data_IF_485428392849
#
_entry.id   IF_485428392849
#
_cell.length_a   1.000
_cell.length_b   1.000
_cell.length_c   1.000
_cell.angle_alpha   90.00
_cell.angle_beta   90.00
_cell.angle_gamma   90.00
#
_symmetry.space_group_name_H-M   'P 1'
#
loop_
_entity.id
_entity.type
_entity.pdbx_description
1 polymer ?
2 branched ?
3 water ?
#
# COMPACT_ATOMS: atom_id res chain seq x y z
N UNK A 1 -8.83 7.52 26.25
CA UNK A 1 -8.31 6.67 25.14
C UNK A 1 -9.43 6.17 24.23
N UNK A 2 -9.09 5.51 23.13
CA UNK A 2 -10.11 4.97 22.24
C UNK A 2 -10.06 3.45 22.27
N UNK A 3 -11.19 2.81 21.99
CA UNK A 3 -11.30 1.37 22.08
C UNK A 3 -11.07 0.60 20.79
N UNK A 4 -10.90 1.28 19.66
CA UNK A 4 -10.68 0.59 18.38
C UNK A 4 -9.43 1.15 17.71
N UNK A 5 -8.82 0.42 16.78
CA UNK A 5 -7.58 0.87 16.16
C UNK A 5 -7.72 2.16 15.35
N UNK A 6 -8.71 2.20 14.48
CA UNK A 6 -8.92 3.38 13.64
C UNK A 6 -9.20 4.62 14.47
N UNK A 7 -10.09 4.52 15.46
CA UNK A 7 -10.38 5.69 16.32
C UNK A 7 -9.16 6.10 17.13
N UNK A 8 -8.36 5.15 17.60
CA UNK A 8 -7.15 5.50 18.37
C UNK A 8 -6.15 6.21 17.49
N UNK A 9 -6.00 5.73 16.25
CA UNK A 9 -5.08 6.36 15.31
C UNK A 9 -5.55 7.78 15.01
N UNK A 10 -6.86 8.01 14.87
CA UNK A 10 -7.43 9.31 14.56
C UNK A 10 -7.15 10.36 15.62
N UNK A 11 -6.84 10.00 16.85
CA UNK A 11 -6.50 10.95 17.89
C UNK A 11 -5.23 11.72 17.53
N UNK A 12 -4.32 11.13 16.76
CA UNK A 12 -3.10 11.80 16.33
C UNK A 12 -3.19 12.22 14.86
N UNK A 13 -4.39 12.18 14.29
CA UNK A 13 -4.62 12.56 12.91
C UNK A 13 -4.24 11.50 11.88
N UNK A 14 -4.09 10.25 12.32
CA UNK A 14 -3.70 9.14 11.47
C UNK A 14 -4.83 8.14 11.25
N UNK A 15 -4.61 7.16 10.38
CA UNK A 15 -5.59 6.12 10.14
C UNK A 15 -4.98 4.75 10.47
N UNK A 16 -5.85 3.77 10.66
CA UNK A 16 -5.41 2.40 10.85
C UNK A 16 -6.29 1.60 9.88
N UNK A 17 -5.66 1.03 8.85
CA UNK A 17 -6.42 0.34 7.83
C UNK A 17 -6.13 -1.13 7.61
N UNK A 18 -6.87 -1.72 6.67
CA UNK A 18 -6.66 -3.13 6.34
C UNK A 18 -6.92 -3.36 4.86
N UNK A 19 -6.56 -4.56 4.40
CA UNK A 19 -6.87 -4.99 3.05
C UNK A 19 -8.23 -5.70 3.14
N UNK A 20 -9.11 -5.45 2.20
CA UNK A 20 -10.43 -6.07 2.15
C UNK A 20 -10.60 -6.86 0.86
N UNK A 21 -11.08 -8.09 0.93
CA UNK A 21 -11.31 -8.94 -0.23
C UNK A 21 -12.82 -9.06 -0.44
N UNK A 22 -13.28 -8.80 -1.66
CA UNK A 22 -14.69 -8.89 -2.01
C UNK A 22 -15.28 -10.26 -1.73
N UNK A 23 -14.53 -11.34 -1.93
CA UNK A 23 -14.99 -12.69 -1.66
C UNK A 23 -15.28 -13.01 -0.21
N UNK A 24 -14.80 -12.23 0.75
CA UNK A 24 -15.01 -12.39 2.17
C UNK A 24 -16.12 -11.52 2.74
N UNK A 25 -16.77 -10.72 1.89
CA UNK A 25 -17.80 -9.79 2.34
C UNK A 25 -19.13 -10.44 2.71
N UNK A 26 -19.29 -11.74 2.57
CA UNK A 26 -20.47 -12.46 3.01
C UNK A 26 -20.18 -13.11 4.36
N UNK A 27 -18.97 -12.88 4.89
CA UNK A 27 -18.59 -13.42 6.20
C UNK A 27 -18.86 -12.36 7.27
N UNK A 28 -19.90 -12.58 8.10
CA UNK A 28 -20.33 -11.63 9.10
C UNK A 28 -19.32 -11.28 10.17
N UNK A 29 -18.47 -12.23 10.54
CA UNK A 29 -17.41 -11.97 11.51
C UNK A 29 -16.39 -10.99 10.92
N UNK A 30 -16.03 -11.25 9.66
CA UNK A 30 -15.06 -10.40 8.96
C UNK A 30 -15.58 -8.98 8.78
N UNK A 31 -16.79 -8.84 8.25
CA UNK A 31 -17.36 -7.52 8.00
C UNK A 31 -17.62 -6.74 9.29
N UNK A 32 -18.05 -7.41 10.37
CA UNK A 32 -18.32 -6.66 11.60
C UNK A 32 -17.02 -6.25 12.28
N UNK A 33 -16.00 -7.12 12.34
CA UNK A 33 -14.72 -6.75 12.94
C UNK A 33 -13.96 -5.72 12.10
N UNK A 34 -13.95 -5.90 10.78
CA UNK A 34 -13.29 -4.94 9.91
C UNK A 34 -14.00 -3.59 9.98
N UNK A 35 -15.34 -3.61 10.03
CA UNK A 35 -16.10 -2.36 10.11
C UNK A 35 -15.80 -1.61 11.39
N UNK A 36 -15.70 -2.33 12.51
CA UNK A 36 -15.45 -1.68 13.80
C UNK A 36 -14.05 -1.10 13.95
N UNK A 37 -13.04 -1.85 13.52
CA UNK A 37 -11.65 -1.52 13.80
C UNK A 37 -10.87 -0.62 12.88
N UNK A 38 -11.23 -0.56 11.59
CA UNK A 38 -10.38 0.17 10.64
C UNK A 38 -11.08 1.38 10.03
N UNK A 39 -10.32 2.43 9.75
CA UNK A 39 -10.91 3.60 9.10
C UNK A 39 -10.31 3.82 7.72
N UNK A 40 -9.57 2.83 7.20
CA UNK A 40 -8.99 2.93 5.86
C UNK A 40 -9.01 1.55 5.19
N UNK A 41 -9.40 1.48 3.92
CA UNK A 41 -9.48 0.22 3.22
C UNK A 41 -8.62 0.25 1.93
N UNK A 42 -8.00 -0.89 1.67
CA UNK A 42 -7.26 -1.13 0.46
C UNK A 42 -7.92 -2.39 -0.15
N UNK A 43 -8.24 -2.34 -1.45
CA UNK A 43 -8.81 -3.56 -2.02
C UNK A 43 -7.67 -4.58 -2.13
N UNK A 44 -7.89 -5.82 -1.67
CA UNK A 44 -6.77 -6.77 -1.76
C UNK A 44 -6.34 -7.07 -3.19
N UNK A 45 -7.27 -7.29 -4.11
CA UNK A 45 -6.92 -7.65 -5.49
C UNK A 45 -7.77 -6.96 -6.54
N UNK A 46 -8.90 -6.39 -6.13
CA UNK A 46 -9.90 -5.90 -7.05
C UNK A 46 -9.61 -4.66 -7.87
N UNK A 47 -8.63 -3.85 -7.49
CA UNK A 47 -8.29 -2.65 -8.22
C UNK A 47 -6.98 -2.83 -8.99
N UNK A 48 -6.50 -4.06 -9.06
CA UNK A 48 -5.29 -4.34 -9.85
C UNK A 48 -5.62 -4.34 -11.34
N UNK A 49 -4.57 -4.39 -12.17
CA UNK A 49 -4.80 -4.28 -13.62
C UNK A 49 -5.64 -5.40 -14.21
N UNK A 50 -5.36 -6.65 -13.84
CA UNK A 50 -6.13 -7.76 -14.42
C UNK A 50 -7.60 -7.70 -14.05
N UNK A 51 -7.88 -7.33 -12.80
CA UNK A 51 -9.26 -7.27 -12.35
C UNK A 51 -10.01 -6.10 -12.96
N UNK A 52 -9.37 -4.94 -13.12
CA UNK A 52 -10.05 -3.76 -13.65
C UNK A 52 -10.05 -3.64 -15.17
N UNK A 53 -9.10 -4.23 -15.88
CA UNK A 53 -9.08 -4.16 -17.35
C UNK A 53 -8.72 -5.51 -17.90
N UNK A 54 -9.65 -6.45 -17.84
CA UNK A 54 -9.43 -7.83 -18.25
C UNK A 54 -9.14 -8.00 -19.72
N UNK A 55 -9.66 -7.10 -20.53
CA UNK A 55 -9.42 -7.05 -21.98
C UNK A 55 -9.06 -5.58 -22.27
N UNK A 56 -8.15 -5.31 -23.18
CA UNK A 56 -7.78 -3.92 -23.47
C UNK A 56 -8.98 -3.05 -23.82
N UNK A 57 -9.15 -1.97 -23.07
CA UNK A 57 -10.24 -1.02 -23.27
C UNK A 57 -11.57 -1.42 -22.69
N UNK A 58 -11.69 -2.60 -22.08
CA UNK A 58 -12.93 -3.12 -21.54
C UNK A 58 -12.82 -3.23 -20.03
N UNK A 59 -13.13 -2.12 -19.35
CA UNK A 59 -13.02 -2.10 -17.90
C UNK A 59 -14.12 -2.85 -17.19
N UNK A 60 -13.78 -3.41 -16.03
CA UNK A 60 -14.72 -4.13 -15.18
C UNK A 60 -14.49 -3.67 -13.75
N UNK A 61 -15.36 -2.79 -13.25
CA UNK A 61 -15.20 -2.29 -11.89
C UNK A 61 -16.16 -2.95 -10.91
N UNK A 62 -16.84 -4.03 -11.31
CA UNK A 62 -17.82 -4.64 -10.41
C UNK A 62 -17.26 -5.01 -9.05
N UNK A 63 -16.20 -5.80 -9.02
CA UNK A 63 -15.62 -6.25 -7.73
C UNK A 63 -14.92 -5.10 -7.03
N UNK A 64 -14.24 -4.22 -7.77
CA UNK A 64 -13.60 -3.07 -7.16
C UNK A 64 -14.62 -2.14 -6.51
N UNK A 65 -15.75 -1.89 -7.20
CA UNK A 65 -16.79 -1.04 -6.63
C UNK A 65 -17.45 -1.68 -5.41
N UNK A 66 -17.53 -3.00 -5.37
CA UNK A 66 -18.06 -3.69 -4.18
C UNK A 66 -17.20 -3.38 -2.96
N UNK A 67 -15.87 -3.38 -3.12
CA UNK A 67 -14.98 -3.04 -2.02
C UNK A 67 -15.07 -1.56 -1.67
N UNK A 68 -15.04 -0.71 -2.70
CA UNK A 68 -15.12 0.73 -2.52
C UNK A 68 -16.41 1.11 -1.78
N UNK A 69 -17.54 0.63 -2.30
CA UNK A 69 -18.84 0.92 -1.70
C UNK A 69 -18.91 0.41 -0.26
N UNK A 70 -18.37 -0.77 0.00
CA UNK A 70 -18.37 -1.28 1.37
C UNK A 70 -17.60 -0.32 2.28
N UNK A 71 -16.41 0.11 1.84
CA UNK A 71 -15.64 1.06 2.65
C UNK A 71 -16.40 2.34 2.96
N UNK A 72 -16.93 3.00 1.93
CA UNK A 72 -17.63 4.28 2.16
C UNK A 72 -18.87 4.11 3.01
N UNK A 73 -19.63 3.04 2.81
CA UNK A 73 -20.80 2.73 3.62
C UNK A 73 -20.42 2.50 5.08
N UNK A 74 -19.20 2.04 5.34
CA UNK A 74 -18.73 1.80 6.70
C UNK A 74 -17.82 2.89 7.23
N UNK A 75 -17.84 4.08 6.60
CA UNK A 75 -17.08 5.21 7.07
C UNK A 75 -15.59 5.20 6.88
N UNK A 76 -15.07 4.46 5.90
CA UNK A 76 -13.64 4.43 5.67
C UNK A 76 -13.24 5.15 4.38
N UNK A 77 -11.99 5.60 4.37
CA UNK A 77 -11.40 6.17 3.16
C UNK A 77 -10.78 4.98 2.42
N UNK A 78 -10.30 5.18 1.19
CA UNK A 78 -9.79 4.07 0.40
C UNK A 78 -8.45 4.41 -0.24
N UNK A 79 -7.52 3.47 -0.13
CA UNK A 79 -6.24 3.58 -0.81
C UNK A 79 -6.38 2.76 -2.10
N UNK A 80 -6.13 3.38 -3.26
CA UNK A 80 -6.26 2.64 -4.52
C UNK A 80 -4.98 1.80 -4.71
N UNK A 81 -5.15 0.55 -5.13
CA UNK A 81 -3.97 -0.29 -5.33
C UNK A 81 -4.21 -1.27 -6.45
N UNK A 82 -3.43 -1.27 -7.51
CA UNK A 82 -2.28 -0.43 -7.80
C UNK A 82 -2.32 -0.23 -9.32
N UNK A 83 -1.85 0.87 -9.88
CA UNK A 83 -2.06 1.18 -11.30
C UNK A 83 -1.02 0.68 -12.29
N UNK A 84 0.21 0.48 -11.85
CA UNK A 84 1.26 0.00 -12.76
C UNK A 84 2.18 -0.95 -11.98
N UNK A 85 2.26 -2.19 -12.44
CA UNK A 85 3.03 -3.19 -11.70
C UNK A 85 3.41 -4.32 -12.65
N UNK A 86 4.56 -4.95 -12.42
CA UNK A 86 4.99 -6.07 -13.25
C UNK A 86 4.18 -7.33 -13.01
N UNK A 87 3.63 -7.49 -11.81
CA UNK A 87 2.91 -8.68 -11.44
C UNK A 87 1.40 -8.59 -11.67
N UNK A 88 0.81 -9.72 -11.99
CA UNK A 88 -0.64 -9.81 -12.18
C UNK A 88 -1.18 -9.07 -13.40
N UNK A 89 -0.37 -8.89 -14.45
CA UNK A 89 -0.91 -8.20 -15.62
C UNK A 89 -1.79 -9.18 -16.38
N UNK A 90 -2.87 -8.68 -16.97
CA UNK A 90 -3.72 -9.49 -17.84
C UNK A 90 -2.86 -9.93 -19.01
N UNK A 91 -3.16 -11.08 -19.63
CA UNK A 91 -2.37 -11.55 -20.75
C UNK A 91 -2.21 -10.54 -21.87
N UNK A 92 -3.25 -9.78 -22.19
CA UNK A 92 -3.13 -8.81 -23.29
C UNK A 92 -2.04 -7.78 -23.01
N UNK A 93 -1.83 -7.39 -21.75
CA UNK A 93 -0.81 -6.42 -21.41
C UNK A 93 0.57 -7.07 -21.39
N UNK A 94 0.64 -8.36 -21.05
CA UNK A 94 1.91 -9.06 -21.02
C UNK A 94 2.53 -9.17 -22.42
N UNK A 95 1.71 -9.18 -23.46
CA UNK A 95 2.14 -9.24 -24.84
C UNK A 95 2.67 -7.92 -25.38
N UNK A 96 2.44 -6.81 -24.67
CA UNK A 96 2.86 -5.51 -25.14
C UNK A 96 4.24 -5.12 -24.63
N UNK A 97 4.94 -4.36 -25.47
CA UNK A 97 6.26 -3.85 -25.17
C UNK A 97 6.44 -2.45 -25.76
N UNK A 98 7.49 -1.78 -25.32
CA UNK A 98 7.85 -0.48 -25.82
C UNK A 98 6.73 0.54 -25.84
N UNK A 99 6.60 1.27 -26.96
CA UNK A 99 5.59 2.30 -27.10
C UNK A 99 4.15 1.84 -26.98
N UNK A 100 3.83 0.63 -27.43
CA UNK A 100 2.47 0.11 -27.34
C UNK A 100 2.12 -0.13 -25.88
N UNK A 101 3.09 -0.65 -25.12
CA UNK A 101 2.89 -0.86 -23.69
C UNK A 101 2.78 0.48 -22.96
N UNK A 102 3.60 1.46 -23.34
CA UNK A 102 3.53 2.78 -22.75
C UNK A 102 2.13 3.38 -22.90
N UNK A 103 1.57 3.27 -24.11
CA UNK A 103 0.24 3.81 -24.34
C UNK A 103 -0.80 3.07 -23.51
N UNK A 104 -0.69 1.74 -23.43
CA UNK A 104 -1.64 0.96 -22.63
C UNK A 104 -1.51 1.27 -21.14
N UNK A 105 -0.29 1.53 -20.65
CA UNK A 105 -0.08 1.86 -19.25
C UNK A 105 -0.78 3.19 -18.92
N UNK A 106 -0.59 4.16 -19.80
CA UNK A 106 -1.20 5.48 -19.69
C UNK A 106 -2.72 5.37 -19.76
N UNK A 107 -3.26 4.63 -20.74
CA UNK A 107 -4.69 4.45 -20.85
C UNK A 107 -5.29 3.77 -19.62
N UNK A 108 -4.54 2.80 -19.08
CA UNK A 108 -5.04 2.10 -17.88
C UNK A 108 -5.11 3.03 -16.69
N UNK A 109 -4.09 3.86 -16.47
CA UNK A 109 -4.11 4.84 -15.38
C UNK A 109 -5.27 5.81 -15.56
N UNK A 110 -5.39 6.37 -16.77
CA UNK A 110 -6.48 7.30 -17.04
C UNK A 110 -7.87 6.72 -16.83
N UNK A 111 -8.13 5.50 -17.29
CA UNK A 111 -9.45 4.90 -17.15
C UNK A 111 -9.81 4.55 -15.72
N UNK A 112 -8.85 3.98 -14.99
CA UNK A 112 -9.16 3.61 -13.60
C UNK A 112 -9.29 4.85 -12.74
N UNK A 113 -8.37 5.80 -12.89
CA UNK A 113 -8.44 7.03 -12.10
C UNK A 113 -9.67 7.86 -12.42
N UNK A 114 -10.11 7.89 -13.67
CA UNK A 114 -11.34 8.64 -13.98
C UNK A 114 -12.55 8.05 -13.26
N UNK A 115 -12.65 6.73 -13.19
CA UNK A 115 -13.77 6.07 -12.51
C UNK A 115 -13.89 6.46 -11.05
N UNK A 116 -12.78 6.63 -10.36
CA UNK A 116 -12.71 6.99 -8.96
C UNK A 116 -12.27 8.43 -8.72
N UNK A 117 -12.36 9.30 -9.73
CA UNK A 117 -11.89 10.67 -9.57
C UNK A 117 -12.49 11.38 -8.37
N UNK A 118 -11.61 11.85 -7.50
CA UNK A 118 -11.94 12.58 -6.28
C UNK A 118 -12.44 11.70 -5.15
N UNK A 119 -12.38 10.38 -5.29
CA UNK A 119 -12.93 9.48 -4.30
C UNK A 119 -11.86 8.66 -3.57
N UNK A 120 -10.64 8.73 -4.06
CA UNK A 120 -9.53 7.94 -3.48
C UNK A 120 -8.46 8.85 -2.91
N UNK A 121 -8.21 8.72 -1.59
CA UNK A 121 -7.25 9.59 -0.92
C UNK A 121 -5.80 9.38 -1.34
N UNK A 122 -5.41 8.13 -1.57
CA UNK A 122 -4.06 7.82 -1.99
C UNK A 122 -4.10 6.74 -3.08
N UNK A 123 -3.20 6.84 -4.04
CA UNK A 123 -3.07 5.81 -5.04
C UNK A 123 -1.64 5.23 -4.99
N UNK A 124 -1.54 3.90 -5.05
CA UNK A 124 -0.24 3.27 -5.24
C UNK A 124 -0.10 3.29 -6.77
N UNK A 125 0.51 4.34 -7.29
CA UNK A 125 0.59 4.51 -8.75
C UNK A 125 1.50 3.45 -9.36
N UNK A 126 2.67 3.29 -8.73
CA UNK A 126 3.65 2.31 -9.19
C UNK A 126 4.03 1.39 -8.03
N UNK A 127 4.07 0.09 -8.32
CA UNK A 127 4.38 -0.88 -7.29
C UNK A 127 5.61 -1.72 -7.62
N UNK A 128 6.46 -1.91 -6.62
CA UNK A 128 7.60 -2.82 -6.69
C UNK A 128 8.50 -2.73 -7.92
N UNK A 129 9.01 -1.54 -8.21
CA UNK A 129 9.89 -1.36 -9.36
C UNK A 129 11.35 -1.71 -9.14
N UNK A 130 11.79 -1.92 -7.89
CA UNK A 130 13.20 -2.24 -7.68
C UNK A 130 13.45 -3.73 -7.50
N UNK A 131 14.65 -4.15 -7.91
CA UNK A 131 15.05 -5.54 -7.73
C UNK A 131 15.45 -5.79 -6.28
N UNK A 132 15.42 -7.05 -5.85
CA UNK A 132 15.87 -7.39 -4.50
C UNK A 132 17.38 -7.61 -4.60
N UNK A 133 18.11 -7.58 -3.49
CA UNK A 133 19.54 -7.81 -3.56
C UNK A 133 20.37 -6.55 -3.35
N UNK A 134 21.67 -6.68 -3.61
CA UNK A 134 22.63 -5.61 -3.40
C UNK A 134 22.80 -4.62 -4.53
N UNK A 135 22.27 -4.90 -5.72
CA UNK A 135 22.51 -4.03 -6.86
C UNK A 135 21.81 -2.69 -6.84
N UNK A 136 20.59 -2.62 -6.31
CA UNK A 136 19.81 -1.39 -6.34
C UNK A 136 19.24 -1.14 -7.74
N UNK A 137 19.27 -2.16 -8.59
CA UNK A 137 18.77 -2.02 -9.95
C UNK A 137 17.25 -2.07 -9.98
N UNK A 138 16.72 -1.63 -11.11
CA UNK A 138 15.28 -1.71 -11.32
C UNK A 138 14.98 -3.18 -11.66
N UNK A 139 13.84 -3.67 -11.19
CA UNK A 139 13.41 -5.02 -11.53
C UNK A 139 13.18 -5.14 -13.02
N UNK A 140 13.51 -6.30 -13.62
CA UNK A 140 13.25 -6.51 -15.04
C UNK A 140 11.76 -6.77 -15.24
N UNK A 141 11.16 -6.10 -16.22
CA UNK A 141 9.74 -6.28 -16.52
C UNK A 141 9.49 -5.63 -17.88
N UNK A 142 8.34 -5.92 -18.49
CA UNK A 142 8.06 -5.27 -19.78
C UNK A 142 8.03 -3.76 -19.55
N UNK A 143 7.49 -3.29 -18.43
CA UNK A 143 7.41 -1.88 -18.08
C UNK A 143 8.79 -1.26 -17.99
N UNK A 144 9.70 -1.89 -17.24
CA UNK A 144 11.06 -1.36 -17.12
C UNK A 144 11.79 -1.41 -18.45
N UNK A 145 11.52 -2.43 -19.28
CA UNK A 145 12.18 -2.51 -20.59
C UNK A 145 11.69 -1.42 -21.54
N UNK A 146 10.55 -0.80 -21.27
CA UNK A 146 10.05 0.30 -22.09
C UNK A 146 10.86 1.57 -21.87
N UNK A 147 11.63 1.65 -20.80
CA UNK A 147 12.51 2.79 -20.54
C UNK A 147 12.57 3.14 -19.07
N UNK A 148 13.66 3.78 -18.62
CA UNK A 148 13.77 4.15 -17.22
C UNK A 148 12.72 5.16 -16.78
N UNK A 149 12.17 5.93 -17.70
CA UNK A 149 11.18 6.94 -17.46
C UNK A 149 9.77 6.42 -17.25
N UNK A 150 9.54 5.11 -17.28
CA UNK A 150 8.19 4.59 -17.13
C UNK A 150 7.55 5.03 -15.82
N UNK A 151 8.32 5.07 -14.74
CA UNK A 151 7.78 5.44 -13.44
C UNK A 151 7.35 6.89 -13.43
N UNK A 152 8.23 7.79 -13.89
CA UNK A 152 7.91 9.22 -13.94
C UNK A 152 6.68 9.48 -14.80
N UNK A 153 6.56 8.79 -15.95
CA UNK A 153 5.40 8.96 -16.82
C UNK A 153 4.12 8.52 -16.15
N UNK A 154 4.16 7.41 -15.40
CA UNK A 154 2.98 6.96 -14.66
C UNK A 154 2.52 8.03 -13.67
N UNK A 155 3.47 8.61 -12.94
CA UNK A 155 3.16 9.67 -11.99
C UNK A 155 2.62 10.92 -12.66
N UNK A 156 3.23 11.37 -13.75
CA UNK A 156 2.70 12.57 -14.44
C UNK A 156 1.31 12.32 -15.00
N UNK A 157 1.09 11.10 -15.50
CA UNK A 157 -0.24 10.73 -16.02
C UNK A 157 -1.28 10.76 -14.89
N UNK A 158 -0.96 10.17 -13.75
CA UNK A 158 -1.87 10.13 -12.61
C UNK A 158 -2.18 11.51 -12.06
N UNK A 159 -1.22 12.42 -12.00
CA UNK A 159 -1.45 13.76 -11.46
C UNK A 159 -2.51 14.48 -12.29
N UNK A 160 -2.38 14.37 -13.61
CA UNK A 160 -3.34 15.01 -14.51
C UNK A 160 -4.71 14.34 -14.48
N UNK A 161 -4.77 13.04 -14.25
CA UNK A 161 -6.02 12.31 -14.20
C UNK A 161 -6.87 12.67 -12.99
N UNK A 162 -6.22 12.86 -11.85
CA UNK A 162 -6.92 13.24 -10.63
C UNK A 162 -5.98 13.98 -9.71
N UNK A 163 -5.98 15.30 -9.79
CA UNK A 163 -5.16 16.19 -9.00
C UNK A 163 -5.43 16.16 -7.50
N UNK A 164 -6.53 15.59 -7.04
CA UNK A 164 -6.87 15.53 -5.63
C UNK A 164 -6.28 14.31 -4.94
N UNK A 165 -5.78 13.33 -5.68
CA UNK A 165 -5.26 12.14 -5.01
C UNK A 165 -3.79 12.28 -4.64
N UNK A 166 -3.41 11.68 -3.50
CA UNK A 166 -2.00 11.69 -3.14
C UNK A 166 -1.36 10.53 -3.92
N UNK A 167 -0.30 10.79 -4.66
CA UNK A 167 0.32 9.77 -5.50
C UNK A 167 1.50 9.09 -4.83
N UNK A 168 1.38 7.78 -4.61
CA UNK A 168 2.47 7.08 -3.92
C UNK A 168 3.23 6.07 -4.75
N UNK A 169 4.52 5.92 -4.40
CA UNK A 169 5.38 4.88 -4.94
C UNK A 169 5.42 3.84 -3.80
N UNK A 170 5.18 2.56 -4.09
CA UNK A 170 5.10 1.56 -3.02
C UNK A 170 6.08 0.41 -3.24
N UNK A 171 6.71 -0.11 -2.18
CA UNK A 171 7.64 -1.22 -2.38
C UNK A 171 7.95 -1.93 -1.06
N UNK A 172 8.56 -3.12 -1.16
CA UNK A 172 8.89 -3.91 0.03
C UNK A 172 10.41 -4.07 0.12
N UNK A 173 10.89 -4.49 1.29
CA UNK A 173 12.32 -4.66 1.52
C UNK A 173 13.04 -3.32 1.39
N UNK A 174 12.35 -2.25 1.74
CA UNK A 174 12.85 -0.88 1.66
C UNK A 174 12.71 -0.17 2.99
N UNK A 175 12.61 -0.95 4.07
CA UNK A 175 12.41 -0.36 5.40
C UNK A 175 13.70 -0.14 6.20
N UNK A 176 14.70 -0.97 5.93
CA UNK A 176 15.98 -0.85 6.64
C UNK A 176 16.83 0.19 5.93
N UNK A 177 17.16 1.28 6.63
CA UNK A 177 17.90 2.39 6.06
C UNK A 177 19.20 2.00 5.37
N UNK A 178 19.91 1.00 5.85
CA UNK A 178 21.17 0.54 5.30
C UNK A 178 21.07 -0.33 4.05
N UNK A 179 19.90 -0.81 3.66
CA UNK A 179 19.81 -1.70 2.51
C UNK A 179 19.94 -0.96 1.20
N UNK A 180 20.56 -1.63 0.23
CA UNK A 180 20.75 -1.09 -1.11
C UNK A 180 19.41 -0.77 -1.77
N UNK A 181 18.42 -1.64 -1.60
CA UNK A 181 17.09 -1.39 -2.18
C UNK A 181 16.49 -0.11 -1.62
N UNK A 182 16.59 0.08 -0.31
CA UNK A 182 16.10 1.28 0.36
C UNK A 182 16.78 2.52 -0.24
N UNK A 183 18.11 2.43 -0.39
CA UNK A 183 18.86 3.54 -0.96
C UNK A 183 18.50 3.80 -2.40
N UNK A 184 18.21 2.78 -3.19
CA UNK A 184 17.80 2.97 -4.58
C UNK A 184 16.49 3.76 -4.64
N UNK A 185 15.53 3.41 -3.78
CA UNK A 185 14.25 4.10 -3.72
C UNK A 185 14.42 5.55 -3.26
N UNK A 186 15.27 5.74 -2.24
CA UNK A 186 15.58 7.06 -1.70
C UNK A 186 16.13 7.98 -2.79
N UNK A 187 17.12 7.50 -3.54
CA UNK A 187 17.69 8.33 -4.60
C UNK A 187 16.70 8.59 -5.73
N UNK A 188 15.80 7.64 -6.02
CA UNK A 188 14.80 7.89 -7.05
C UNK A 188 13.86 9.01 -6.60
N UNK A 189 13.39 8.97 -5.35
CA UNK A 189 12.48 10.00 -4.85
C UNK A 189 13.18 11.36 -4.76
N UNK A 190 14.44 11.37 -4.33
CA UNK A 190 15.23 12.61 -4.28
C UNK A 190 15.33 13.20 -5.69
N UNK A 191 15.61 12.36 -6.67
CA UNK A 191 15.69 12.78 -8.07
C UNK A 191 14.37 13.33 -8.56
N UNK A 192 13.26 12.65 -8.25
CA UNK A 192 11.94 13.07 -8.65
C UNK A 192 11.61 14.45 -8.11
N UNK A 193 11.90 14.69 -6.83
CA UNK A 193 11.70 16.00 -6.22
C UNK A 193 12.52 17.09 -6.87
N UNK A 194 13.76 16.83 -7.26
CA UNK A 194 14.59 17.83 -7.92
C UNK A 194 14.09 18.16 -9.33
N UNK A 195 13.54 17.16 -10.03
CA UNK A 195 13.06 17.37 -11.38
C UNK A 195 11.58 17.70 -11.48
N UNK A 196 10.87 17.82 -10.38
CA UNK A 196 9.47 18.18 -10.35
C UNK A 196 8.47 17.08 -10.67
N UNK A 197 8.89 15.82 -10.61
CA UNK A 197 7.98 14.71 -10.86
C UNK A 197 7.01 14.68 -9.70
N UNK A 198 5.73 14.61 -9.97
CA UNK A 198 4.67 14.66 -8.99
C UNK A 198 4.48 13.41 -8.17
N UNK A 199 5.28 13.27 -7.12
CA UNK A 199 5.18 12.14 -6.18
C UNK A 199 4.93 12.76 -4.81
N UNK A 200 3.86 12.33 -4.16
CA UNK A 200 3.45 12.91 -2.89
C UNK A 200 3.73 12.00 -1.69
N UNK A 201 3.89 10.71 -1.96
CA UNK A 201 4.04 9.78 -0.85
C UNK A 201 4.85 8.55 -1.27
N UNK A 202 5.41 7.93 -0.22
CA UNK A 202 6.15 6.69 -0.37
C UNK A 202 5.50 5.66 0.55
N UNK A 203 5.15 4.51 -0.01
CA UNK A 203 4.55 3.42 0.75
C UNK A 203 5.59 2.34 1.08
N UNK A 204 5.68 2.03 2.36
CA UNK A 204 6.56 0.99 2.87
C UNK A 204 5.69 -0.23 3.15
N UNK A 205 5.82 -1.28 2.35
CA UNK A 205 4.98 -2.46 2.53
C UNK A 205 5.10 -3.02 3.94
N UNK A 206 6.29 -3.10 4.52
CA UNK A 206 6.43 -3.57 5.89
C UNK A 206 6.07 -5.02 6.11
N UNK A 207 6.50 -5.89 5.20
CA UNK A 207 6.37 -7.33 5.36
C UNK A 207 7.62 -7.77 6.15
N UNK A 208 7.51 -7.77 7.47
CA UNK A 208 8.65 -8.12 8.31
C UNK A 208 8.65 -9.61 8.63
N UNK A 209 9.83 -10.22 8.53
CA UNK A 209 9.97 -11.66 8.77
C UNK A 209 11.43 -11.98 9.03
N UNK A 210 11.78 -13.25 9.27
CA UNK A 210 13.16 -13.57 9.61
C UNK A 210 14.20 -13.15 8.58
N UNK A 211 13.91 -13.28 7.29
CA UNK A 211 14.83 -12.90 6.24
C UNK A 211 14.90 -11.41 5.97
N UNK A 212 13.92 -10.63 6.38
CA UNK A 212 13.86 -9.17 6.23
C UNK A 212 13.27 -8.57 7.49
N UNK A 213 14.03 -8.64 8.57
CA UNK A 213 13.59 -8.25 9.89
C UNK A 213 13.47 -6.77 10.12
N UNK A 214 12.52 -6.43 11.01
CA UNK A 214 12.35 -5.06 11.43
C UNK A 214 13.65 -4.61 12.11
N UNK A 215 13.98 -3.35 11.93
CA UNK A 215 15.15 -2.74 12.55
C UNK A 215 14.67 -1.42 13.14
N UNK A 216 15.26 -0.94 14.23
CA UNK A 216 14.88 0.36 14.78
C UNK A 216 15.14 1.49 13.82
N UNK A 217 16.04 1.33 12.84
CA UNK A 217 16.33 2.38 11.88
C UNK A 217 15.20 2.60 10.90
N UNK A 218 14.10 1.84 10.90
CA UNK A 218 12.93 2.12 10.09
C UNK A 218 12.47 3.55 10.37
N UNK A 219 12.55 4.00 11.62
CA UNK A 219 12.20 5.36 11.99
C UNK A 219 13.05 6.37 11.22
N UNK A 220 14.35 6.08 11.11
CA UNK A 220 15.29 6.91 10.36
C UNK A 220 14.90 6.92 8.88
N UNK A 221 14.54 5.75 8.36
CA UNK A 221 14.07 5.65 6.97
C UNK A 221 12.86 6.55 6.79
N UNK A 222 11.87 6.39 7.67
CA UNK A 222 10.67 7.23 7.57
C UNK A 222 11.01 8.72 7.63
N UNK A 223 11.82 9.13 8.61
CA UNK A 223 12.21 10.53 8.75
C UNK A 223 12.94 11.05 7.52
N UNK A 224 13.90 10.28 7.02
CA UNK A 224 14.69 10.72 5.86
C UNK A 224 13.83 10.86 4.61
N UNK A 225 12.87 9.95 4.38
CA UNK A 225 12.00 10.12 3.22
C UNK A 225 11.08 11.32 3.43
N UNK A 226 10.54 11.53 4.63
CA UNK A 226 9.69 12.68 4.92
C UNK A 226 10.43 14.00 4.67
N UNK A 227 11.73 14.07 4.97
CA UNK A 227 12.52 15.26 4.74
C UNK A 227 12.69 15.60 3.26
N UNK A 228 12.41 14.68 2.35
CA UNK A 228 12.45 14.94 0.92
C UNK A 228 11.22 15.70 0.46
N UNK A 229 10.23 15.85 1.33
CA UNK A 229 9.01 16.58 1.04
C UNK A 229 7.89 15.65 0.58
N UNK A 230 7.86 14.42 1.11
CA UNK A 230 6.82 13.47 0.79
C UNK A 230 6.22 12.92 2.09
N UNK A 231 4.97 12.48 2.00
CA UNK A 231 4.35 11.84 3.16
C UNK A 231 4.80 10.37 3.12
N UNK A 232 4.72 9.66 4.23
CA UNK A 232 5.07 8.24 4.23
C UNK A 232 3.91 7.45 4.81
N UNK A 233 3.77 6.20 4.41
CA UNK A 233 2.69 5.34 4.89
C UNK A 233 3.17 3.89 4.97
N UNK A 234 2.66 3.18 5.96
CA UNK A 234 2.96 1.75 6.16
C UNK A 234 1.77 1.08 5.47
N UNK A 235 2.00 0.39 4.36
CA UNK A 235 0.89 -0.08 3.54
C UNK A 235 0.43 -1.50 3.57
N UNK A 236 1.28 -2.49 3.83
CA UNK A 236 0.87 -3.90 3.79
C UNK A 236 1.44 -4.68 4.98
N UNK A 237 1.42 -4.04 6.14
CA UNK A 237 2.05 -4.60 7.33
C UNK A 237 1.56 -5.97 7.78
N UNK A 238 2.54 -6.81 8.08
CA UNK A 238 2.34 -8.15 8.65
C UNK A 238 3.72 -8.53 9.18
N UNK A 239 3.77 -9.27 10.28
CA UNK A 239 5.01 -9.60 10.95
C UNK A 239 4.97 -11.08 11.33
N UNK A 240 5.92 -11.87 10.85
CA UNK A 240 5.98 -13.31 11.15
C UNK A 240 5.86 -13.56 12.64
N UNK A 241 4.88 -14.39 13.02
CA UNK A 241 4.62 -14.74 14.40
C UNK A 241 3.83 -13.73 15.21
N UNK A 242 3.58 -12.56 14.63
CA UNK A 242 2.90 -11.43 15.21
C UNK A 242 3.31 -11.06 16.63
N UNK A 243 4.58 -10.81 16.83
CA UNK A 243 5.12 -10.46 18.13
C UNK A 243 4.63 -9.08 18.56
N UNK A 244 4.11 -8.98 19.79
CA UNK A 244 3.62 -7.71 20.32
C UNK A 244 4.70 -6.62 20.31
N UNK A 245 5.91 -6.97 20.75
CA UNK A 245 7.01 -6.01 20.80
C UNK A 245 7.25 -5.34 19.45
N UNK A 246 7.37 -6.14 18.39
CA UNK A 246 7.65 -5.58 17.06
C UNK A 246 6.47 -4.77 16.55
N UNK A 247 5.24 -5.24 16.75
CA UNK A 247 4.06 -4.48 16.34
C UNK A 247 4.00 -3.14 17.06
N UNK A 248 4.35 -3.12 18.34
CA UNK A 248 4.40 -1.85 19.07
C UNK A 248 5.52 -0.99 18.51
N UNK A 249 6.67 -1.56 18.16
CA UNK A 249 7.78 -0.73 17.67
C UNK A 249 7.41 -0.02 16.37
N UNK A 250 6.87 -0.77 15.42
CA UNK A 250 6.46 -0.21 14.13
C UNK A 250 5.42 0.89 14.32
N UNK A 251 4.44 0.67 15.18
CA UNK A 251 3.40 1.67 15.43
C UNK A 251 4.02 2.95 15.98
N UNK A 252 4.90 2.80 16.98
CA UNK A 252 5.56 3.97 17.56
C UNK A 252 6.48 4.67 16.57
N UNK A 253 7.06 3.96 15.60
CA UNK A 253 7.88 4.63 14.58
C UNK A 253 7.01 5.56 13.74
N UNK A 254 5.82 5.11 13.37
CA UNK A 254 4.92 5.96 12.59
C UNK A 254 4.47 7.15 13.44
N UNK A 255 4.11 6.91 14.71
CA UNK A 255 3.68 7.98 15.59
C UNK A 255 4.75 9.04 15.85
N UNK A 256 6.03 8.71 15.72
CA UNK A 256 7.12 9.66 15.91
C UNK A 256 7.43 10.50 14.68
N UNK A 257 6.84 10.15 13.53
CA UNK A 257 7.14 10.89 12.30
C UNK A 257 5.90 11.69 11.89
N UNK A 258 6.00 13.03 11.90
CA UNK A 258 4.83 13.85 11.61
C UNK A 258 4.14 13.54 10.28
N UNK A 259 4.90 13.22 9.24
CA UNK A 259 4.26 12.90 7.96
C UNK A 259 3.94 11.44 7.74
N UNK A 260 3.89 10.61 8.79
CA UNK A 260 3.48 9.22 8.65
C UNK A 260 1.95 9.24 8.76
N UNK A 261 1.30 9.09 7.61
CA UNK A 261 -0.15 9.21 7.51
C UNK A 261 -0.93 8.16 8.28
N UNK A 262 -0.40 6.94 8.39
CA UNK A 262 -1.14 5.89 9.07
C UNK A 262 -0.53 4.54 8.68
N UNK A 263 -1.17 3.50 9.19
CA UNK A 263 -0.75 2.13 8.98
C UNK A 263 -1.87 1.25 8.45
N UNK A 264 -1.54 0.40 7.48
CA UNK A 264 -2.48 -0.58 6.96
C UNK A 264 -1.89 -1.98 7.21
N UNK A 265 -2.64 -2.86 7.86
CA UNK A 265 -2.16 -4.25 8.03
C UNK A 265 -2.73 -5.05 6.87
N UNK A 266 -2.01 -6.03 6.34
CA UNK A 266 -2.51 -6.74 5.15
C UNK A 266 -3.42 -7.91 5.45
N UNK A 267 -4.62 -7.59 5.93
CA UNK A 267 -5.63 -8.61 6.25
C UNK A 267 -6.17 -8.40 7.66
N UNK A 268 -7.26 -9.11 7.95
CA UNK A 268 -7.91 -8.99 9.25
C UNK A 268 -7.50 -10.13 10.16
N UNK A 269 -7.98 -11.34 9.91
CA UNK A 269 -7.62 -12.51 10.70
C UNK A 269 -6.41 -13.20 10.10
N UNK A 270 -5.69 -14.00 10.89
CA UNK A 270 -4.53 -14.74 10.36
C UNK A 270 -4.94 -15.59 9.16
N UNK A 271 -6.11 -16.24 9.21
CA UNK A 271 -6.57 -17.07 8.12
C UNK A 271 -6.97 -16.31 6.86
N UNK A 272 -7.08 -14.99 6.89
CA UNK A 272 -7.41 -14.18 5.73
C UNK A 272 -6.15 -13.80 4.94
N UNK A 273 -4.98 -14.09 5.50
CA UNK A 273 -3.72 -13.72 4.87
C UNK A 273 -3.14 -14.77 3.94
N UNK A 274 -2.33 -14.35 2.95
CA UNK A 274 -1.62 -15.32 2.13
C UNK A 274 -0.53 -15.99 2.98
N UNK A 275 -0.08 -15.30 4.01
CA UNK A 275 0.93 -15.82 4.92
C UNK A 275 0.32 -16.35 6.20
N UNK A 276 -0.87 -16.95 6.15
CA UNK A 276 -1.55 -17.47 7.33
C UNK A 276 -0.72 -18.43 8.17
N UNK A 277 0.17 -19.21 7.55
CA UNK A 277 1.02 -20.14 8.28
C UNK A 277 1.96 -19.46 9.25
N UNK A 278 2.35 -18.21 9.00
CA UNK A 278 3.20 -17.45 9.90
C UNK A 278 2.43 -16.62 10.91
N UNK A 279 1.10 -16.76 10.93
CA UNK A 279 0.18 -16.08 11.83
C UNK A 279 0.69 -14.69 12.17
N UNK A 280 0.63 -13.83 11.14
CA UNK A 280 1.26 -12.52 11.17
C UNK A 280 0.38 -11.31 11.34
N UNK A 281 -0.89 -11.51 11.62
CA UNK A 281 -1.82 -10.39 11.75
C UNK A 281 -2.32 -10.22 13.18
N UNK A 282 -3.25 -9.30 13.40
CA UNK A 282 -3.68 -8.93 14.74
C UNK A 282 -4.87 -9.67 15.32
N UNK A 283 -5.63 -10.40 14.53
CA UNK A 283 -6.78 -11.15 15.02
C UNK A 283 -6.62 -12.65 14.76
N UNK A 284 -7.08 -13.45 15.72
CA UNK A 284 -7.04 -14.91 15.57
C UNK A 284 -8.07 -15.31 14.51
N UNK A 285 -8.05 -16.60 14.17
CA UNK A 285 -8.98 -17.15 13.18
C UNK A 285 -10.44 -17.06 13.61
N UNK A 286 -10.71 -17.09 14.90
CA UNK A 286 -12.05 -16.97 15.44
C UNK A 286 -12.50 -15.54 15.65
N UNK A 287 -11.69 -14.56 15.26
CA UNK A 287 -12.00 -13.16 15.39
C UNK A 287 -11.54 -12.50 16.67
N UNK A 288 -11.01 -13.28 17.61
CA UNK A 288 -10.54 -12.74 18.88
C UNK A 288 -9.25 -11.95 18.72
N UNK A 289 -9.02 -11.02 19.63
CA UNK A 289 -7.82 -10.21 19.63
C UNK A 289 -6.66 -10.97 20.26
N UNK A 290 -5.52 -10.90 19.60
CA UNK A 290 -4.29 -11.52 20.07
C UNK A 290 -3.58 -10.56 21.01
N UNK A 291 -2.31 -10.84 21.27
CA UNK A 291 -1.50 -9.97 22.11
C UNK A 291 -1.02 -8.77 21.30
N UNK A 292 -0.77 -8.99 20.01
CA UNK A 292 -0.29 -7.89 19.16
C UNK A 292 -1.32 -6.79 19.01
N UNK A 293 -2.60 -7.14 18.95
CA UNK A 293 -3.65 -6.13 18.87
C UNK A 293 -3.54 -5.18 20.07
N UNK A 294 -3.52 -5.77 21.28
CA UNK A 294 -3.45 -4.95 22.50
C UNK A 294 -2.27 -4.00 22.52
N UNK A 295 -1.11 -4.47 22.09
CA UNK A 295 0.09 -3.64 22.01
C UNK A 295 -0.10 -2.49 21.04
N UNK A 296 -0.61 -2.74 19.84
CA UNK A 296 -0.84 -1.67 18.85
C UNK A 296 -1.82 -0.62 19.38
N UNK A 297 -2.95 -1.06 19.92
CA UNK A 297 -3.94 -0.16 20.48
C UNK A 297 -3.33 0.68 21.59
N UNK A 298 -2.61 0.06 22.51
CA UNK A 298 -1.96 0.80 23.59
C UNK A 298 -1.00 1.86 23.06
N UNK A 299 -0.18 1.51 22.06
CA UNK A 299 0.75 2.47 21.46
C UNK A 299 0.00 3.64 20.84
N UNK A 300 -1.09 3.35 20.12
CA UNK A 300 -1.88 4.41 19.49
C UNK A 300 -2.51 5.32 20.53
N UNK A 301 -2.84 4.78 21.70
CA UNK A 301 -3.41 5.53 22.80
C UNK A 301 -2.36 6.22 23.66
N UNK A 302 -1.08 5.96 23.40
CA UNK A 302 0.01 6.55 24.16
C UNK A 302 0.08 5.96 25.57
X LIG B 1 1.99 -6.44 -1.40
X LIG B 1 1.29 -6.24 -2.72
X LIG B 1 -0.12 -6.77 -2.63
X LIG B 1 -0.02 -8.24 -2.19
X LIG B 1 0.65 -8.31 -0.82
X LIG B 1 0.85 -9.75 -0.33
X LIG B 1 -0.76 -6.60 -3.88
X LIG B 1 -1.32 -8.81 -2.11
X LIG B 1 1.96 -7.76 -0.94
X LIG B 1 1.69 -10.40 -1.28
X LIG B 1 1.29 -4.91 -3.11
X LIG B 2 -2.79 -10.65 -2.26
X LIG B 2 -2.96 -12.02 -2.93
X LIG B 2 -2.70 -11.97 -4.43
X LIG B 2 -1.39 -11.23 -4.77
X LIG B 2 -1.17 -10.93 -6.25
X LIG B 2 -1.40 -10.11 -2.65
X LIG B 2 -2.86 -10.78 -0.85
X LIG B 2 -4.29 -12.47 -2.68
X LIG B 2 -2.73 -13.30 -4.89
X LIG B 2 -1.36 -10.00 -4.06
X LIG B 2 -2.11 -10.01 -6.75
#
# INVERSE_FOLDING_TARGET
AESTLGAAAAQSGRYFGTAIASGRLSDSTYTSIAGREFNMVTAENEMKIDATEPQRGQFNFSSADRVYNWAVQNGKQVRGHTLAWHSQQPGWMQSLSGSALRQAMIDHINGVMAHYKGKIVQWDVVNEAFADGSSGARRDSNLQRSGNDWIEVAFRTARAADPSAKLCYNDYNVENWTWAKTQAMYNMVRDFKQRGVPIDCVGFQSHFNSGSPYNSNFRTTLQNFAALGVDVAITELDIQGAPASTYANVTNDCLAVSRCLGITVWGVRDSDSWRSEQTPLLFNNDGSKKAAYTAVLDALNGGASSEPPADGG
G2F C1 C2 C3 C4 C5 C6 O3 O4 O5 O6 F2
BGC C2 C3 C4 C5 C6 C1 O2 O3 O4 O5 O6
#
